data_IF_637154956820
#
_entry.id   IF_637154956820
#
_cell.length_a   1.000
_cell.length_b   1.000
_cell.length_c   1.000
_cell.angle_alpha   90.00
_cell.angle_beta   90.00
_cell.angle_gamma   90.00
#
_symmetry.space_group_name_H-M   'P 1'
#
loop_
_entity.id
_entity.type
_entity.pdbx_description
1 polymer ?
#
# COMPACT_ATOMS: atom_id res chain seq x y z
N UNK A 1 -26.41 -3.16 -17.26
CA UNK A 1 -25.28 -3.30 -16.62
C UNK A 1 -25.41 -1.92 -15.59
N UNK A 2 -25.55 -2.13 -14.81
CA UNK A 2 -25.59 -1.06 -13.28
C UNK A 2 -24.28 -0.27 -13.56
N UNK A 3 -24.11 1.17 -14.20
CA UNK A 3 -22.91 1.44 -13.98
C UNK A 3 -22.80 2.93 -12.87
N UNK A 4 -23.06 2.30 -11.94
CA UNK A 4 -23.00 3.43 -10.61
C UNK A 4 -21.89 4.11 -10.74
N UNK A 5 -22.08 5.70 -10.09
CA UNK A 5 -20.77 6.22 -10.36
C UNK A 5 -20.21 5.91 -9.09
N UNK A 6 -20.33 4.91 -7.51
CA UNK A 6 -20.33 4.70 -6.84
C UNK A 6 -19.29 3.18 -7.41
N UNK A 7 -19.75 2.80 -7.96
CA UNK A 7 -19.14 1.14 -8.68
C UNK A 7 -17.61 1.98 -9.32
N UNK A 8 -17.71 2.78 -10.26
CA UNK A 8 -16.68 3.67 -11.05
C UNK A 8 -15.68 4.09 -9.89
N UNK A 9 -16.07 4.85 -8.73
CA UNK A 9 -15.41 5.09 -7.70
C UNK A 9 -14.18 3.99 -7.39
N UNK A 10 -14.73 2.97 -6.68
CA UNK A 10 -14.80 2.04 -6.44
C UNK A 10 -13.71 1.25 -7.40
N UNK A 11 -13.77 0.90 -8.34
CA UNK A 11 -12.51 0.10 -9.39
C UNK A 11 -11.57 1.01 -9.61
N UNK A 12 -11.66 2.49 -9.16
CA UNK A 12 -10.45 3.10 -9.28
C UNK A 12 -9.48 3.34 -8.37
N UNK A 13 -10.23 3.41 -7.36
CA UNK A 13 -9.49 2.97 -6.02
C UNK A 13 -8.90 1.68 -6.07
N UNK A 14 -9.43 0.30 -6.25
CA UNK A 14 -8.74 -0.49 -6.06
C UNK A 14 -7.26 -1.04 -7.28
N UNK A 15 -7.36 -0.08 -8.40
CA UNK A 15 -6.70 -0.46 -9.66
C UNK A 15 -5.63 0.31 -8.45
N UNK A 16 -5.48 1.62 -8.10
CA UNK A 16 -4.68 2.55 -7.77
C UNK A 16 -3.62 1.63 -6.44
N UNK A 17 -4.76 1.23 -5.39
CA UNK A 17 -4.22 0.37 -4.91
C UNK A 17 -3.13 -1.26 -5.01
N UNK A 18 -3.57 -1.92 -5.97
CA UNK A 18 -2.94 -2.72 -6.99
C UNK A 18 -1.70 -2.18 -7.30
N UNK A 19 -1.64 -1.43 -8.22
CA UNK A 19 -0.58 -0.52 -8.63
C UNK A 19 0.36 -0.17 -7.20
N UNK A 20 0.08 0.31 -6.73
CA UNK A 20 0.80 0.91 -5.20
C UNK A 20 1.17 -0.60 -4.49
N UNK A 21 0.94 -1.47 -4.33
CA UNK A 21 1.04 -2.80 -4.20
C UNK A 21 1.75 -3.14 -5.22
N UNK A 22 1.84 -3.60 -6.24
CA UNK A 22 3.05 -3.95 -7.43
C UNK A 22 4.21 -2.97 -7.33
N UNK A 23 4.55 -1.91 -6.90
CA UNK A 23 5.35 -1.07 -6.62
C UNK A 23 6.63 -1.51 -5.66
N UNK A 24 5.78 -1.79 -4.54
CA UNK A 24 6.44 -2.56 -3.35
C UNK A 24 6.41 -4.19 -3.81
N UNK A 25 6.21 -4.80 -4.47
CA UNK A 25 6.58 -5.98 -5.02
C UNK A 25 7.89 -6.32 -5.84
N UNK A 26 8.64 -7.49 -5.38
CA UNK A 26 10.09 -7.61 -5.97
C UNK A 26 9.82 -7.93 -7.70
N UNK A 27 9.09 -8.88 -8.28
CA UNK A 27 8.88 -9.31 -9.33
C UNK A 27 8.41 -7.92 -10.27
N UNK A 28 8.55 -6.63 -9.51
CA UNK A 28 7.45 -5.74 -10.68
C UNK A 28 8.88 -4.48 -10.93
N UNK A 29 10.21 -4.53 -10.37
CA UNK A 29 10.98 -3.83 -9.58
C UNK A 29 11.93 -4.12 -10.83
N UNK A 30 13.05 -2.80 -12.01
CA UNK A 30 13.73 -3.26 -12.47
C UNK A 30 14.71 -3.81 -12.26
N UNK A 31 15.16 -3.96 -10.69
CA UNK A 31 16.07 -5.06 -10.25
C UNK A 31 15.60 -6.62 -10.29
N UNK A 32 15.07 -6.94 -10.87
CA UNK A 32 14.07 -8.09 -10.76
C UNK A 32 14.81 -8.60 -12.40
N UNK A 33 15.28 -10.01 -11.84
CA UNK A 33 16.21 -10.76 -13.38
C UNK A 33 15.43 -12.29 -13.01
N UNK A 34 14.47 -12.54 -12.75
CA UNK A 34 13.83 -14.02 -12.88
C UNK A 34 13.32 -14.78 -14.14
N UNK A 35 12.79 -15.08 -13.92
CA UNK A 35 12.01 -15.57 -15.39
C UNK A 35 10.46 -15.95 -14.80
N UNK A 36 9.22 -15.87 -16.04
CA UNK A 36 8.44 -15.34 -15.56
C UNK A 36 7.66 -16.28 -14.85
N UNK A 37 7.81 -17.27 -15.13
CA UNK A 37 7.68 -19.02 -14.29
C UNK A 37 8.08 -18.15 -12.75
N UNK A 38 9.59 -17.88 -12.22
CA UNK A 38 9.58 -17.24 -11.04
C UNK A 38 8.34 -15.95 -10.98
N UNK A 39 8.49 -15.45 -11.64
CA UNK A 39 7.22 -13.74 -11.37
C UNK A 39 6.55 -14.74 -10.68
N UNK A 40 5.78 -15.36 -11.32
CA UNK A 40 4.18 -16.36 -11.01
C UNK A 40 4.19 -17.12 -9.84
N UNK A 41 5.09 -17.54 -9.49
CA UNK A 41 5.64 -18.24 -8.21
C UNK A 41 5.40 -17.08 -6.95
N UNK A 42 6.62 -16.55 -6.93
CA UNK A 42 6.48 -15.52 -6.21
C UNK A 42 5.52 -15.01 -6.04
N UNK A 43 4.56 -14.40 -6.85
CA UNK A 43 3.10 -13.82 -6.68
C UNK A 43 2.28 -14.49 -5.87
N UNK A 44 2.22 -16.06 -6.26
CA UNK A 44 1.12 -16.74 -5.58
C UNK A 44 1.84 -16.87 -4.06
N UNK A 45 3.08 -17.17 -3.73
CA UNK A 45 3.50 -17.42 -2.89
C UNK A 45 2.97 -15.97 -1.87
N UNK A 46 3.02 -14.77 -2.15
CA UNK A 46 3.24 -13.60 -1.79
C UNK A 46 1.28 -13.42 -1.30
N UNK A 47 0.68 -13.61 -2.24
CA UNK A 47 -0.84 -13.33 -1.91
C UNK A 47 -1.49 -14.35 -1.12
N UNK A 48 -0.70 -16.08 -0.59
CA UNK A 48 -1.10 -16.77 0.00
C UNK A 48 -0.47 -16.15 1.40
N UNK A 49 0.33 -15.73 1.40
CA UNK A 49 1.36 -15.37 2.92
C UNK A 49 0.48 -14.11 3.07
N UNK A 50 0.19 -12.90 2.63
CA UNK A 50 -0.61 -12.05 2.68
C UNK A 50 -2.27 -11.72 3.03
N UNK A 51 -2.40 -12.93 2.42
CA UNK A 51 -4.09 -13.51 3.14
C UNK A 51 -4.11 -14.65 4.33
N UNK A 52 -2.70 -14.98 4.57
CA UNK A 52 -2.81 -15.56 6.17
C UNK A 52 -2.66 -14.75 7.01
N UNK A 53 -1.92 -13.72 6.57
CA UNK A 53 -1.59 -12.77 7.46
C UNK A 53 -2.83 -11.74 8.13
N UNK A 54 -3.55 -10.98 6.99
CA UNK A 54 -5.30 -10.93 7.22
C UNK A 54 -5.87 -11.74 8.23
N UNK A 55 -5.80 -12.94 7.65
CA UNK A 55 -7.29 -13.77 7.93
C UNK A 55 -6.32 -14.03 9.86
N UNK A 56 -5.37 -14.31 9.94
CA UNK A 56 -4.82 -14.14 11.27
C UNK A 56 -4.54 -13.10 12.15
N UNK A 57 -5.14 -11.68 12.11
CA UNK A 57 -5.01 -10.68 12.59
C UNK A 57 -3.66 -10.03 12.66
N UNK A 58 -2.59 -10.47 11.89
CA UNK A 58 -0.97 -10.63 11.96
C UNK A 58 -0.82 -9.15 10.86
N UNK A 59 -2.03 -8.67 10.31
CA UNK A 59 -1.47 -7.01 9.45
C UNK A 59 -0.93 -5.90 10.28
N UNK A 60 -1.81 -6.00 11.97
CA UNK A 60 -1.41 -4.75 12.23
C UNK A 60 -0.46 -4.93 12.88
N UNK A 61 0.44 -5.72 13.04
CA UNK A 61 2.08 -5.64 13.17
C UNK A 61 2.84 -4.90 12.50
N UNK A 62 2.52 -4.90 11.33
CA UNK A 62 3.55 -4.50 10.42
C UNK A 62 3.45 -3.31 9.75
N UNK A 63 1.73 -2.34 11.02
CA UNK A 63 1.03 -1.17 10.54
C UNK A 63 2.20 -0.06 11.35
N UNK A 64 2.93 0.95 10.87
CA UNK A 64 3.16 2.06 11.63
C UNK A 64 2.26 3.33 12.01
N UNK A 65 2.57 3.68 13.18
CA UNK A 65 1.84 5.34 13.57
C UNK A 65 1.77 6.28 11.83
N UNK A 66 -0.11 6.80 12.06
CA UNK A 66 0.20 7.25 10.81
C UNK A 66 0.71 8.42 10.93
N UNK A 67 0.93 8.93 9.50
CA UNK A 67 2.20 10.08 9.18
C UNK A 67 1.09 11.12 8.71
N UNK A 68 1.26 12.61 9.34
CA UNK A 68 1.03 13.33 9.10
C UNK A 68 1.57 13.99 7.79
N UNK A 69 0.78 14.19 6.75
CA UNK A 69 1.09 15.01 5.55
C UNK A 69 0.20 15.96 5.18
N UNK A 70 1.34 17.41 4.99
CA UNK A 70 0.75 18.95 4.83
C UNK A 70 -0.51 18.72 3.35
N UNK A 71 0.19 17.97 2.00
CA UNK A 71 -0.19 17.80 1.03
C UNK A 71 -0.07 17.09 0.08
N UNK A 72 -0.36 17.06 -0.77
CA UNK A 72 0.25 15.78 -2.36
C UNK A 72 1.34 15.62 -2.44
N UNK A 73 2.34 16.79 -2.01
CA UNK A 73 3.94 16.99 -2.48
C UNK A 73 4.58 16.20 -1.99
N UNK A 74 4.36 16.43 -0.14
CA UNK A 74 4.54 15.53 0.86
C UNK A 74 4.76 14.04 1.26
N UNK A 75 3.46 13.56 0.39
CA UNK A 75 3.01 12.25 -0.08
C UNK A 75 3.85 11.70 -0.36
N UNK A 76 3.73 12.22 -1.74
CA UNK A 76 4.47 11.68 -2.89
C UNK A 76 5.93 11.82 -2.43
N UNK A 77 6.49 12.65 -2.28
CA UNK A 77 8.17 12.70 -2.13
C UNK A 77 8.06 11.17 -0.70
N UNK A 78 7.19 10.89 0.75
CA UNK A 78 7.46 9.82 1.24
C UNK A 78 7.09 8.49 0.54
N UNK A 79 6.04 8.19 -0.49
CA UNK A 79 6.24 6.81 -1.40
C UNK A 79 7.33 7.03 -2.20
N UNK A 80 8.19 8.27 -2.58
CA UNK A 80 9.66 7.72 -3.05
C UNK A 80 10.91 7.38 -2.18
N UNK A 81 10.44 8.19 -1.43
CA UNK A 81 11.81 7.63 -0.19
C UNK A 81 11.73 6.68 0.29
N UNK A 82 10.02 6.11 0.44
CA UNK A 82 10.06 4.64 0.71
C UNK A 82 10.34 3.54 -0.24
N UNK A 83 9.68 4.21 -1.53
CA UNK A 83 10.54 3.07 -1.98
C UNK A 83 12.21 2.92 -2.49
N UNK A 84 12.62 4.09 -2.38
CA UNK A 84 14.06 3.74 -2.34
C UNK A 84 14.73 2.69 -1.19
N UNK A 85 14.17 2.84 -0.38
CA UNK A 85 14.25 1.98 0.77
C UNK A 85 13.92 0.51 0.64
N UNK A 86 12.72 0.29 0.56
CA UNK A 86 12.67 -0.60 -0.25
C UNK A 86 13.89 -1.55 -1.08
N UNK A 87 14.28 -0.54 -2.10
CA UNK A 87 14.67 -1.23 -3.52
C UNK A 87 16.13 -1.58 -2.46
N UNK A 88 16.68 -0.81 -1.32
CA UNK A 88 17.83 -1.04 -0.38
C UNK A 88 18.11 -2.26 0.46
N UNK A 89 16.51 -3.16 0.25
CA UNK A 89 16.44 -3.54 1.41
C UNK A 89 17.01 -5.89 0.80
N UNK A 90 16.68 -6.18 1.62
CA UNK A 90 17.25 -7.87 1.37
C UNK A 90 15.46 -8.09 1.23
N UNK A 91 15.81 -8.68 -0.03
CA UNK A 91 14.24 -9.24 -0.53
C UNK A 91 13.90 -10.40 -0.06
N UNK A 92 12.45 -10.23 0.32
CA UNK A 92 11.65 -11.49 0.78
C UNK A 92 10.56 -10.88 0.80
N UNK A 93 9.71 -12.15 0.84
CA UNK A 93 7.95 -12.20 0.69
C UNK A 93 7.83 -11.53 2.10
N UNK A 94 8.42 -11.43 3.06
CA UNK A 94 7.74 -11.19 4.59
C UNK A 94 8.46 -9.58 4.09
N UNK A 95 9.07 -8.76 3.55
CA UNK A 95 9.75 -7.51 3.58
C UNK A 95 8.72 -6.52 2.27
N UNK A 96 8.00 -7.88 1.63
CA UNK A 96 7.51 -7.15 0.19
C UNK A 96 6.15 -7.12 1.13
N UNK A 97 5.78 -8.07 2.21
CA UNK A 97 3.97 -7.45 2.82
C UNK A 97 4.31 -6.58 3.62
N UNK A 98 5.59 -6.35 4.59
CA UNK A 98 5.80 -5.09 5.62
C UNK A 98 5.21 -3.91 4.39
N UNK A 99 6.30 -3.84 3.85
CA UNK A 99 6.22 -2.25 2.68
C UNK A 99 4.46 -2.18 2.30
N UNK A 100 4.06 -3.35 1.75
CA UNK A 100 2.84 -3.41 1.06
C UNK A 100 1.73 -2.70 1.73
N UNK A 101 1.52 -3.68 3.55
CA UNK A 101 0.75 -3.26 4.01
C UNK A 101 0.73 -1.58 4.47
N UNK A 102 2.00 -1.43 4.91
CA UNK A 102 2.23 0.17 5.80
C UNK A 102 2.19 1.27 4.89
N UNK A 103 2.75 0.75 3.50
CA UNK A 103 2.24 1.98 2.57
C UNK A 103 0.85 2.21 2.30
N UNK A 104 0.12 0.90 1.91
CA UNK A 104 -1.58 1.10 1.62
C UNK A 104 -2.16 1.83 2.65
N UNK A 105 -1.79 1.86 4.30
CA UNK A 105 -2.25 2.49 5.20
C UNK A 105 -1.76 4.15 5.42
N UNK A 106 -0.41 4.39 4.87
CA UNK A 106 -0.31 5.28 4.87
C UNK A 106 -1.09 6.28 3.75
N UNK A 107 -0.60 5.62 2.83
CA UNK A 107 -1.28 6.49 1.70
C UNK A 107 -2.83 6.33 1.20
N UNK A 108 -3.60 5.58 1.99
CA UNK A 108 -4.75 5.92 2.40
C UNK A 108 -5.12 7.17 3.51
N UNK A 109 -4.33 6.92 4.82
CA UNK A 109 -4.68 8.03 5.91
C UNK A 109 -4.74 8.98 5.28
N UNK A 110 -3.52 9.02 5.02
CA UNK A 110 -3.00 10.61 4.15
C UNK A 110 -3.57 11.23 2.70
N UNK A 111 -4.14 10.59 2.82
CA UNK A 111 -5.72 10.91 0.92
C UNK A 111 -6.49 11.82 2.11
N UNK A 112 -6.80 10.78 2.77
CA UNK A 112 -8.13 10.98 3.93
C UNK A 112 -7.85 12.12 4.94
N UNK A 113 -7.03 12.26 5.07
CA UNK A 113 -5.90 13.89 6.01
C UNK A 113 -6.23 15.17 4.85
N UNK A 114 -5.47 14.67 3.46
CA UNK A 114 -5.17 16.05 2.62
C UNK A 114 -6.74 16.78 2.16
N UNK A 115 -7.78 15.20 2.12
CA UNK A 115 -8.85 15.73 1.61
C UNK A 115 -10.09 16.47 2.33
N UNK A 116 -10.03 16.26 3.53
CA UNK A 116 -10.66 16.58 4.78
C UNK A 116 -9.97 17.98 5.23
N UNK A 117 -8.97 18.05 5.21
CA UNK A 117 -7.94 18.68 6.35
C UNK A 117 -7.72 18.43 7.38
N UNK A 118 -6.26 18.91 7.75
CA UNK A 118 -5.57 18.59 9.12
C UNK A 118 -6.81 18.32 9.98
N UNK A 119 -7.32 19.49 10.61
CA UNK A 119 -8.19 19.75 11.18
C UNK A 119 -9.37 19.20 11.28
N UNK A 120 -9.78 18.90 10.75
CA UNK A 120 -11.06 17.75 10.61
C UNK A 120 -11.61 16.44 10.65
N UNK A 121 -9.91 16.32 10.17
CA UNK A 121 -9.51 14.79 10.27
C UNK A 121 -9.45 14.56 12.13
N UNK A 122 -8.73 15.46 12.69
CA UNK A 122 -8.41 15.15 14.31
C UNK A 122 -9.97 14.83 14.68
N UNK A 123 -11.20 15.88 14.13
CA UNK A 123 -12.52 15.87 14.61
C UNK A 123 -13.34 14.67 14.52
N UNK A 124 -12.79 14.35 13.14
CA UNK A 124 -13.78 12.83 13.04
C UNK A 124 -12.98 11.83 13.56
N UNK A 125 -11.61 11.50 13.83
CA UNK A 125 -11.29 10.16 14.31
C UNK A 125 -11.67 10.37 16.07
N UNK A 126 -11.81 12.02 16.84
CA UNK A 126 -12.55 11.93 18.32
C UNK A 126 -13.76 11.83 18.27
N UNK A 127 -14.55 11.72 17.53
CA UNK A 127 -16.02 11.44 17.20
C UNK A 127 -16.57 9.81 16.72
N UNK A 128 -15.47 9.48 16.21
CA UNK A 128 -15.85 7.64 16.30
C UNK A 128 -15.32 7.22 17.22
#
# INVERSE_FOLDING_TARGET
>A
RDRSPSRGLGDVYKRQIHYMADYFTFPHNKTYTGSFSQHNHYEKVLKNRLKECIQQGEAYAYLEPAIRFADFSTLIDYIEATHEKYLNKLRSVEEDIRFILNMCFQVVQGLIQICIGNKNFAGAIQAA
#
